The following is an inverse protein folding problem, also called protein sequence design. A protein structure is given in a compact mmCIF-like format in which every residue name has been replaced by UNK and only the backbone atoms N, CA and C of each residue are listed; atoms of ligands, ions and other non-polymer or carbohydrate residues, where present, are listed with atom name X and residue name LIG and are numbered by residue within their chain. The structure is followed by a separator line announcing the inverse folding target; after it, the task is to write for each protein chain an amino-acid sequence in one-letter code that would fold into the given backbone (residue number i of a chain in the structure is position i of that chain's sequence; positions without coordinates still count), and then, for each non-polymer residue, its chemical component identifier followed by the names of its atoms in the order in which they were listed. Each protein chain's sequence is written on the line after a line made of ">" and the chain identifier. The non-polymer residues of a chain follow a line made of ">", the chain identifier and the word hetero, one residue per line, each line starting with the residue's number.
data_IF_551234593670
#
_entry.id   IF_551234593670
#
_cell.length_a   1.000
_cell.length_b   1.000
_cell.length_c   1.000
_cell.angle_alpha   90.00
_cell.angle_beta   90.00
_cell.angle_gamma   90.00
#
_symmetry.space_group_name_H-M   'P 1'
#
loop_
_entity.id
_entity.type
_entity.pdbx_description
1 polymer ?
#
# COMPACT_ATOMS: atom_id res chain seq x y z
N UNK A 1 41.34 30.80 -51.30
CA UNK A 1 40.27 31.39 -50.45
C UNK A 1 39.82 29.94 -50.07
N UNK A 2 40.00 29.07 -49.17
CA UNK A 2 39.25 27.63 -49.23
C UNK A 2 38.08 28.39 -47.71
N UNK A 3 36.35 28.83 -48.02
CA UNK A 3 35.54 28.70 -47.17
C UNK A 3 35.32 27.23 -45.98
N UNK A 4 35.94 27.15 -44.94
CA UNK A 4 35.67 25.62 -43.96
C UNK A 4 34.26 26.05 -43.58
N UNK A 5 33.21 25.57 -44.25
CA UNK A 5 31.74 24.97 -43.96
C UNK A 5 31.98 24.59 -42.19
N UNK A 6 31.37 25.55 -41.59
CA UNK A 6 31.58 24.99 -39.74
C UNK A 6 29.84 24.37 -39.59
N UNK A 7 29.14 23.85 -40.41
CA UNK A 7 27.68 23.54 -40.28
C UNK A 7 27.27 22.33 -39.40
N UNK A 8 28.39 21.50 -39.63
CA UNK A 8 28.43 19.70 -39.84
C UNK A 8 28.92 19.50 -38.26
N UNK A 9 29.21 19.98 -37.21
CA UNK A 9 29.69 20.15 -35.88
C UNK A 9 28.72 20.74 -35.06
N UNK A 10 27.95 21.50 -35.65
CA UNK A 10 27.21 22.29 -34.94
C UNK A 10 25.68 21.26 -34.59
N UNK A 11 25.53 20.91 -35.56
CA UNK A 11 23.85 20.05 -36.13
C UNK A 11 24.27 18.54 -34.61
N UNK A 12 25.53 18.00 -34.83
CA UNK A 12 25.57 16.77 -34.54
C UNK A 12 25.90 17.37 -32.43
N UNK A 13 26.29 18.35 -32.55
CA UNK A 13 26.34 19.40 -30.81
C UNK A 13 24.70 19.04 -30.57
N UNK A 14 23.83 19.92 -31.38
CA UNK A 14 22.37 19.81 -31.00
C UNK A 14 21.38 18.97 -31.04
N UNK A 15 21.55 17.82 -31.45
CA UNK A 15 21.28 16.68 -31.96
C UNK A 15 21.48 15.46 -30.38
N UNK A 16 22.61 15.41 -29.87
CA UNK A 16 22.88 15.01 -28.82
C UNK A 16 22.73 15.97 -27.75
N UNK A 17 22.31 16.77 -27.79
CA UNK A 17 21.47 17.72 -26.45
C UNK A 17 20.30 17.73 -26.65
N UNK A 18 19.27 17.29 -27.71
CA UNK A 18 17.76 17.76 -27.86
C UNK A 18 18.06 15.68 -27.03
N UNK A 19 18.58 14.29 -27.95
CA UNK A 19 18.30 13.50 -26.77
C UNK A 19 18.82 13.33 -25.12
N UNK A 20 19.57 13.68 -25.12
CA UNK A 20 19.66 13.59 -23.46
C UNK A 20 18.63 14.32 -22.71
N UNK A 21 17.83 15.57 -23.23
CA UNK A 21 16.76 16.17 -22.60
C UNK A 21 15.90 15.37 -22.73
N UNK A 22 15.07 14.66 -23.48
CA UNK A 22 14.36 14.03 -23.84
C UNK A 22 14.40 12.24 -22.89
N UNK A 23 15.69 11.57 -23.05
CA UNK A 23 15.71 11.08 -21.80
C UNK A 23 15.74 11.52 -20.74
N UNK A 24 16.13 12.59 -20.25
CA UNK A 24 15.68 12.73 -18.64
C UNK A 24 13.93 13.18 -18.66
N UNK A 25 13.22 13.74 -19.50
CA UNK A 25 12.10 14.05 -19.46
C UNK A 25 11.41 12.67 -19.73
N UNK A 26 11.82 11.78 -20.04
CA UNK A 26 10.82 10.12 -20.07
C UNK A 26 11.17 9.45 -18.96
N UNK A 27 12.40 9.62 -18.13
CA UNK A 27 12.56 9.06 -16.72
C UNK A 27 11.68 10.03 -15.66
N UNK A 28 11.70 11.46 -15.66
CA UNK A 28 10.81 11.91 -14.88
C UNK A 28 9.23 11.55 -14.86
N UNK A 29 8.61 11.05 -16.22
CA UNK A 29 7.34 10.51 -16.23
C UNK A 29 7.00 9.31 -16.00
N UNK A 30 8.19 8.23 -15.91
CA UNK A 30 8.34 6.91 -15.77
C UNK A 30 8.52 6.86 -13.92
N UNK A 31 8.38 7.91 -13.31
CA UNK A 31 8.79 7.70 -11.74
C UNK A 31 7.20 7.37 -11.02
N UNK A 32 7.24 6.57 -10.24
CA UNK A 32 5.83 6.26 -9.70
C UNK A 32 4.98 7.59 -9.51
N UNK A 33 3.85 7.85 -9.45
CA UNK A 33 2.93 8.61 -9.38
C UNK A 33 2.47 8.49 -7.88
N UNK A 34 2.74 9.20 -6.87
CA UNK A 34 2.39 9.00 -5.73
C UNK A 34 0.77 9.23 -6.08
N UNK A 35 -0.04 8.60 -5.47
CA UNK A 35 -1.64 8.51 -5.12
C UNK A 35 -2.38 7.64 -6.71
N UNK A 36 -1.64 7.14 -6.83
CA UNK A 36 -2.10 5.95 -7.65
C UNK A 36 -2.20 4.37 -6.66
N UNK A 37 -3.82 4.04 -5.98
CA UNK A 37 -4.18 3.04 -5.44
C UNK A 37 -4.00 1.56 -5.88
N UNK A 38 -3.95 1.17 -4.89
CA UNK A 38 -4.49 -0.46 -5.09
C UNK A 38 -5.62 -0.70 -4.61
N UNK A 39 -6.91 -1.28 -5.47
CA UNK A 39 -8.38 -1.00 -5.11
C UNK A 39 -8.44 -2.59 -5.22
N UNK A 40 -9.14 -3.15 -3.69
CA UNK A 40 -10.05 -4.41 -3.44
C UNK A 40 -11.16 -4.50 -3.66
N UNK A 41 -11.84 -4.84 -4.13
CA UNK A 41 -13.87 -4.39 -4.34
C UNK A 41 -14.26 -6.10 -3.38
N UNK A 42 -15.45 -5.43 -2.78
CA UNK A 42 -16.30 -6.41 -1.65
C UNK A 42 -17.43 -6.74 -2.22
N UNK A 43 -17.99 -7.95 -2.27
CA UNK A 43 -19.49 -8.23 -2.57
C UNK A 43 -20.13 -7.06 -1.82
N UNK A 44 -21.34 -6.39 -2.52
CA UNK A 44 -22.26 -5.52 -1.77
C UNK A 44 -23.39 -6.62 -1.57
N UNK A 45 -23.61 -6.56 0.15
CA UNK A 45 -24.90 -6.76 0.87
C UNK A 45 -24.30 -8.27 1.46
N UNK A 46 -23.08 -8.69 1.60
CA UNK A 46 -22.83 -9.62 2.77
C UNK A 46 -22.18 -9.57 3.64
N UNK A 47 -22.49 -8.47 4.39
CA UNK A 47 -22.94 -7.87 5.50
C UNK A 47 -23.47 -9.05 6.60
N UNK A 48 -22.72 -9.86 7.51
CA UNK A 48 -23.13 -10.04 8.70
C UNK A 48 -23.81 -9.85 9.55
N UNK A 49 -25.30 -10.09 9.69
CA UNK A 49 -26.49 -9.40 10.00
C UNK A 49 -27.56 -9.08 9.14
N UNK A 50 -28.13 -7.63 9.98
CA UNK A 50 -28.95 -7.16 8.69
C UNK A 50 -28.42 -5.75 9.11
N UNK A 51 -28.13 -4.78 8.12
CA UNK A 51 -28.09 -3.34 8.61
C UNK A 51 -26.71 -3.14 7.65
N UNK A 52 -26.01 -1.82 8.32
CA UNK A 52 -24.60 -1.32 8.26
C UNK A 52 -23.47 -1.76 9.86
N UNK A 53 -22.01 -1.73 9.36
CA UNK A 53 -21.76 -1.50 8.04
C UNK A 53 -21.70 -2.55 6.69
N UNK A 54 -21.66 -1.94 5.30
CA UNK A 54 -21.38 -3.00 4.13
C UNK A 54 -20.80 -2.13 3.75
N UNK A 55 -19.26 -3.15 3.45
CA UNK A 55 -18.04 -3.10 2.52
C UNK A 55 -18.25 -2.88 1.42
N UNK A 56 -17.81 -1.82 0.69
CA UNK A 56 -17.59 -2.24 -1.50
C UNK A 56 -16.43 -2.37 -1.60
N UNK A 57 -15.33 -2.01 -1.02
CA UNK A 57 -13.85 -1.89 -1.18
C UNK A 57 -13.25 -1.28 -0.11
N UNK A 58 -11.80 -1.39 -0.51
CA UNK A 58 -10.67 -0.68 0.03
C UNK A 58 -9.44 -0.33 -0.49
N UNK A 59 -9.45 0.88 -0.90
CA UNK A 59 -8.53 1.41 -1.67
C UNK A 59 -7.06 1.90 -0.58
N UNK A 60 -5.67 1.60 -0.76
CA UNK A 60 -4.49 1.72 -0.17
C UNK A 60 -3.79 2.60 -1.51
N UNK A 61 -3.27 3.74 -0.96
CA UNK A 61 -2.41 4.43 -1.68
C UNK A 61 -1.10 4.91 -0.77
N UNK A 62 0.10 5.04 -1.22
CA UNK A 62 1.40 5.75 -0.73
C UNK A 62 1.05 7.18 -0.72
N UNK A 63 1.11 7.78 0.10
CA UNK A 63 0.83 9.48 0.41
C UNK A 63 2.35 10.02 -0.16
N UNK A 64 3.60 9.25 -0.27
CA UNK A 64 4.36 10.08 -0.15
C UNK A 64 5.62 9.18 -1.40
N UNK A 65 6.61 9.80 -1.94
CA UNK A 65 7.27 9.17 -3.29
C UNK A 65 8.38 7.77 -2.43
N UNK A 66 8.68 8.43 -0.90
CA UNK A 66 8.88 7.31 -0.14
C UNK A 66 8.60 6.34 0.35
N UNK A 67 7.19 6.24 0.60
CA UNK A 67 6.58 5.39 0.47
C UNK A 67 6.78 4.80 2.32
N UNK A 68 6.89 5.38 2.57
CA UNK A 68 7.15 5.27 4.18
C UNK A 68 5.62 5.72 5.09
N UNK A 69 4.42 5.89 3.99
CA UNK A 69 3.23 5.76 4.74
C UNK A 69 2.35 5.19 3.65
N UNK A 70 1.28 4.87 4.30
CA UNK A 70 0.41 4.35 3.25
C UNK A 70 -1.09 4.46 3.93
N UNK A 71 -2.30 5.40 2.74
CA UNK A 71 -3.40 5.85 3.40
C UNK A 71 -4.39 4.52 2.62
N UNK A 72 -5.02 4.15 3.68
CA UNK A 72 -6.53 3.65 3.48
C UNK A 72 -8.15 4.50 3.33
N UNK A 73 -8.49 3.72 2.32
CA UNK A 73 -10.13 4.35 1.90
C UNK A 73 -11.02 2.83 2.03
N UNK A 74 -11.32 3.36 3.36
CA UNK A 74 -12.61 2.47 3.49
C UNK A 74 -13.73 2.79 3.11
N UNK A 75 -14.65 2.23 1.50
CA UNK A 75 -15.59 2.38 1.22
C UNK A 75 -16.68 1.80 1.25
N UNK A 76 -18.24 2.44 1.71
CA UNK A 76 -19.14 1.69 2.37
C UNK A 76 -20.76 2.15 1.31
N UNK A 77 -21.26 1.28 1.09
CA UNK A 77 -22.65 0.94 0.25
C UNK A 77 -23.35 1.65 1.01
N UNK A 78 -23.35 1.93 2.57
CA UNK A 78 -24.31 2.87 3.69
C UNK A 78 -23.65 3.47 4.27
N UNK A 79 -24.75 4.55 4.66
CA UNK A 79 -24.23 5.73 5.53
C UNK A 79 -23.42 4.84 6.97
N UNK A 80 -22.53 5.32 7.13
CA UNK A 80 -21.74 4.77 8.69
C UNK A 80 -22.06 5.70 9.70
N UNK A 81 -21.81 5.26 11.36
CA UNK A 81 -21.91 6.10 11.89
C UNK A 81 -20.61 6.12 12.82
N UNK A 82 -19.76 7.04 12.77
CA UNK A 82 -18.48 6.99 13.53
C UNK A 82 -18.60 6.99 15.07
N UNK A 83 -20.00 7.42 15.32
CA UNK A 83 -20.14 7.28 17.52
C UNK A 83 -19.94 5.97 17.86
N UNK A 84 -21.11 4.98 16.35
CA UNK A 84 -20.99 3.74 17.04
C UNK A 84 -20.08 2.62 16.15
N UNK A 85 -18.90 3.17 15.74
CA UNK A 85 -18.06 2.12 14.98
C UNK A 85 -16.88 1.61 15.36
N UNK A 86 -16.78 0.14 14.86
CA UNK A 86 -16.01 -0.58 15.84
C UNK A 86 -15.06 -1.25 14.80
N UNK A 87 -13.66 -0.87 14.86
CA UNK A 87 -13.33 -1.72 14.03
C UNK A 87 -11.84 -2.31 13.95
N UNK A 88 -10.90 -3.05 13.13
CA UNK A 88 -9.97 -4.07 13.18
C UNK A 88 -9.56 -4.18 12.08
N UNK A 89 -8.45 -3.51 12.14
CA UNK A 89 -6.87 -3.98 10.71
C UNK A 89 -5.96 -5.19 11.02
N UNK A 90 -5.78 -5.92 10.67
CA UNK A 90 -4.53 -7.09 10.38
C UNK A 90 -4.00 -7.06 9.02
N UNK A 91 -2.40 -6.93 9.48
CA UNK A 91 -1.56 -7.21 8.70
C UNK A 91 -0.62 -8.46 8.60
N UNK A 92 -0.37 -8.76 7.99
CA UNK A 92 0.34 -9.76 7.73
C UNK A 92 1.60 -9.39 6.79
N UNK A 93 2.55 -9.00 7.75
CA UNK A 93 3.86 -8.84 7.04
C UNK A 93 5.00 -9.73 6.64
N UNK A 94 4.95 -10.81 6.74
CA UNK A 94 5.67 -11.73 6.56
C UNK A 94 5.24 -12.77 5.59
N UNK A 95 3.88 -12.38 5.08
CA UNK A 95 3.16 -13.46 4.41
C UNK A 95 3.08 -14.75 4.73
N UNK A 96 2.79 -15.12 5.78
CA UNK A 96 3.14 -16.68 6.12
C UNK A 96 1.77 -16.74 7.50
N UNK A 97 0.55 -17.20 6.93
CA UNK A 97 -0.11 -17.31 7.57
C UNK A 97 -0.42 -18.28 8.95
N UNK A 98 0.84 -18.92 9.12
CA UNK A 98 1.34 -19.51 10.14
C UNK A 98 2.38 -18.99 11.40
N UNK A 99 2.60 -17.64 11.04
CA UNK A 99 3.10 -16.62 11.93
C UNK A 99 2.31 -15.78 12.47
N UNK A 100 3.22 -14.97 13.27
CA UNK A 100 1.94 -13.99 13.92
C UNK A 100 1.25 -14.24 15.04
N UNK A 101 0.59 -13.27 15.86
CA UNK A 101 -0.71 -13.66 17.12
C UNK A 101 -1.81 -14.59 16.42
N UNK A 102 -1.51 -15.30 17.12
CA UNK A 102 -2.74 -16.65 16.61
C UNK A 102 -3.83 -16.45 17.24
N UNK A 103 -5.09 -15.67 16.23
CA UNK A 103 -6.37 -15.32 16.57
C UNK A 103 -6.72 -14.73 15.31
N UNK A 104 -7.30 -15.07 14.42
CA UNK A 104 -8.46 -15.26 13.39
C UNK A 104 -9.47 -14.49 13.79
N UNK A 105 -9.92 -13.53 13.33
CA UNK A 105 -11.34 -12.48 13.79
C UNK A 105 -12.11 -13.01 13.05
N UNK A 106 -13.65 -13.00 13.81
CA UNK A 106 -14.91 -13.98 13.14
C UNK A 106 -14.70 -15.44 13.82
N UNK A 107 -14.02 -15.73 14.75
CA UNK A 107 -13.64 -17.05 15.34
C UNK A 107 -13.85 -17.03 17.30
N UNK A 108 -13.90 -18.19 17.88
CA UNK A 108 -14.12 -18.12 18.71
C UNK A 108 -12.91 -17.48 20.04
N UNK A 109 -13.59 -16.39 20.99
CA UNK A 109 -12.47 -15.83 21.54
C UNK A 109 -11.14 -17.25 22.10
N UNK A 110 -9.88 -17.44 21.43
CA UNK A 110 -8.77 -17.97 21.67
C UNK A 110 -8.42 -17.53 22.39
N UNK A 111 -8.29 -18.64 23.79
CA UNK A 111 -7.66 -18.01 24.90
C UNK A 111 -6.15 -18.10 24.68
N UNK A 112 -4.95 -16.80 25.04
CA UNK A 112 -3.35 -16.71 24.97
C UNK A 112 -3.73 -15.98 23.64
N UNK A 113 -4.95 -15.61 22.54
CA UNK A 113 -4.95 -14.73 21.62
C UNK A 113 -4.85 -13.04 22.02
N UNK A 114 -4.01 -12.62 21.68
CA UNK A 114 -4.10 -11.21 21.79
C UNK A 114 -4.60 -10.17 20.94
N UNK A 115 -5.20 -11.06 20.20
CA UNK A 115 -5.85 -10.21 18.80
C UNK A 115 -7.18 -10.73 18.50
N UNK A 116 -7.82 -11.42 19.52
CA UNK A 116 -8.99 -12.32 19.52
C UNK A 116 -9.91 -11.49 19.93
N UNK A 117 -9.72 -10.20 21.05
CA UNK A 117 -11.13 -9.46 21.64
C UNK A 117 -11.76 -8.41 20.61
N UNK A 118 -11.20 -8.27 19.51
CA UNK A 118 -12.49 -8.02 18.87
C UNK A 118 -13.74 -8.91 17.96
N UNK A 119 -13.53 -10.10 19.06
CA UNK A 119 -14.69 -11.33 18.55
C UNK A 119 -15.87 -11.54 19.66
N UNK A 120 -15.07 -10.27 20.79
CA UNK A 120 -16.49 -9.51 21.88
C UNK A 120 -17.19 -8.99 21.19
N UNK A 121 -17.09 -8.14 20.38
CA UNK A 121 -17.83 -6.95 19.43
C UNK A 121 -18.90 -7.79 18.32
N UNK A 122 -17.82 -8.66 17.47
CA UNK A 122 -18.48 -9.30 16.59
C UNK A 122 -18.83 -10.50 16.37
N UNK A 123 -20.00 -10.79 16.76
CA UNK A 123 -20.40 -11.81 17.35
C UNK A 123 -20.72 -13.01 15.92
N UNK A 124 -20.00 -13.96 16.11
CA UNK A 124 -19.92 -15.19 15.38
C UNK A 124 -21.06 -16.03 14.57
N UNK A 125 -22.32 -15.66 15.35
CA UNK A 125 -23.69 -16.46 14.96
C UNK A 125 -24.65 -15.77 13.60
N UNK A 126 -23.32 -14.56 12.99
CA UNK A 126 -23.80 -13.65 11.97
C UNK A 126 -22.77 -14.11 11.06
N UNK A 127 -21.69 -14.39 11.08
CA UNK A 127 -20.63 -14.42 9.93
C UNK A 127 -20.57 -15.28 8.88
N UNK A 128 -21.57 -15.58 8.06
CA UNK A 128 -21.17 -16.50 6.72
C UNK A 128 -20.03 -16.43 6.18
N UNK A 129 -19.30 -17.76 6.22
CA UNK A 129 -17.99 -17.96 5.13
C UNK A 129 -16.73 -18.71 6.37
N UNK A 130 -15.69 -19.08 5.66
CA UNK A 130 -14.53 -19.33 6.16
C UNK A 130 -14.03 -17.90 6.94
N UNK A 131 -13.24 -18.23 8.28
CA UNK A 131 -12.45 -16.92 8.88
C UNK A 131 -11.35 -16.32 7.87
N UNK A 132 -11.16 -14.98 7.73
CA UNK A 132 -9.78 -14.92 7.45
C UNK A 132 -8.33 -14.91 8.42
N UNK A 133 -7.27 -15.90 8.21
CA UNK A 133 -6.33 -16.40 8.74
C UNK A 133 -5.19 -15.51 8.07
N UNK A 134 -4.73 -14.65 8.44
CA UNK A 134 -3.63 -14.07 8.01
C UNK A 134 -2.02 -14.11 8.40
N UNK A 135 -2.51 -14.84 9.85
CA UNK A 135 -1.05 -14.51 10.56
C UNK A 135 -0.16 -13.38 11.19
N UNK A 136 -1.39 -12.72 11.60
CA UNK A 136 -0.74 -10.98 11.33
C UNK A 136 -0.32 -10.99 12.39
N UNK A 137 1.39 -10.13 11.79
CA UNK A 137 2.35 -9.66 13.49
C UNK A 137 2.00 -8.42 13.75
N UNK A 138 0.86 -7.55 12.91
CA UNK A 138 0.67 -6.20 13.68
C UNK A 138 -0.89 -6.16 13.47
N UNK A 139 -1.65 -5.70 14.12
CA UNK A 139 -3.33 -4.77 14.36
C UNK A 139 -3.05 -3.81 14.72
N UNK A 140 -4.48 -3.45 14.09
CA UNK A 140 -4.80 -1.92 14.01
C UNK A 140 -5.83 -2.03 15.01
N UNK A 141 -6.33 -1.70 16.09
CA UNK A 141 -7.67 -1.54 17.04
C UNK A 141 -8.25 0.28 16.28
N UNK A 142 -9.32 -0.06 15.01
CA UNK A 142 -9.75 1.23 14.72
C UNK A 142 -10.66 1.47 15.79
N UNK A 143 -11.18 0.49 16.41
CA UNK A 143 -12.54 1.36 18.11
C UNK A 143 -11.67 2.01 19.01
N UNK A 144 -10.62 1.77 19.38
CA UNK A 144 -9.54 2.72 20.20
C UNK A 144 -10.16 4.00 19.57
N UNK A 145 -10.04 4.42 18.03
CA UNK A 145 -10.03 6.11 17.81
C UNK A 145 -11.76 6.78 18.63
N UNK A 146 -12.33 5.94 18.91
CA UNK A 146 -13.89 6.54 19.77
C UNK A 146 -13.17 6.99 20.82
N UNK A 147 -12.56 6.39 21.96
CA UNK A 147 -11.79 6.94 23.00
C UNK A 147 -10.78 7.84 22.77
N UNK A 148 -10.16 8.33 21.81
CA UNK A 148 -9.14 8.38 21.96
C UNK A 148 -9.49 10.24 21.43
N UNK A 149 -8.75 10.85 22.16
CA UNK A 149 -8.90 12.87 22.61
C UNK A 149 -8.53 13.08 20.63
N UNK A 150 -7.81 12.11 19.96
CA UNK A 150 -7.42 12.80 18.45
C UNK A 150 -8.08 11.83 17.61
N UNK A 151 -8.95 11.39 17.31
CA UNK A 151 -9.78 9.97 17.02
C UNK A 151 -8.83 9.38 16.19
N UNK A 152 -7.29 8.88 17.07
CA UNK A 152 -6.67 8.28 16.23
C UNK A 152 -6.78 6.77 16.81
N UNK A 153 -6.29 5.66 15.68
CA UNK A 153 -6.28 4.34 15.93
C UNK A 153 -4.51 3.89 16.44
N UNK A 154 -4.88 3.15 17.64
CA UNK A 154 -3.85 1.97 17.55
C UNK A 154 -3.34 1.09 17.09
N UNK A 155 -1.86 1.09 16.85
CA UNK A 155 -1.36 -0.24 16.25
C UNK A 155 -0.20 -0.76 17.37
N UNK A 156 -0.49 -2.28 17.55
CA UNK A 156 0.07 -3.22 18.47
C UNK A 156 0.87 -4.27 17.21
N UNK A 157 1.79 -4.62 18.34
CA UNK A 157 2.71 -5.75 17.90
C UNK A 157 1.67 -7.45 17.96
N UNK A 158 1.16 -8.11 17.28
CA UNK A 158 0.29 -8.86 17.85
C UNK A 158 0.82 -9.71 18.35
N UNK A 159 2.21 -10.18 18.12
CA UNK A 159 2.52 -11.65 19.37
C UNK A 159 3.07 -11.10 20.47
N UNK A 160 3.11 -9.67 20.94
CA UNK A 160 3.29 -9.38 22.61
C UNK A 160 2.15 -8.74 23.15
N UNK A 161 1.30 -7.75 22.09
CA UNK A 161 0.41 -6.73 22.52
C UNK A 161 0.64 -5.89 22.90
N UNK A 162 2.18 -5.38 22.38
CA UNK A 162 2.42 -4.22 22.79
C UNK A 162 1.85 -3.16 21.70
N UNK A 163 1.51 -1.84 22.24
CA UNK A 163 1.48 -0.93 21.89
C UNK A 163 2.87 -0.32 20.96
N UNK A 164 2.69 0.04 19.67
CA UNK A 164 3.89 0.24 18.73
C UNK A 164 3.63 1.64 17.71
N UNK A 165 2.65 2.07 18.26
CA UNK A 165 2.75 3.95 17.60
C UNK A 165 0.73 3.65 17.04
N UNK A 166 0.31 4.71 16.54
CA UNK A 166 -0.90 5.17 16.50
C UNK A 166 -0.87 5.23 15.08
N UNK A 167 -1.72 5.16 14.03
CA UNK A 167 -2.43 5.73 12.96
C UNK A 167 -2.62 7.25 12.56
N UNK A 168 -2.93 8.03 11.54
CA UNK A 168 -3.30 9.51 11.53
C UNK A 168 -5.18 9.36 12.36
N UNK A 169 -5.52 10.37 12.22
CA UNK A 169 -6.85 10.63 13.16
C UNK A 169 -7.79 10.27 11.74
N UNK A 170 -8.86 9.39 11.95
CA UNK A 170 -9.53 8.46 11.35
C UNK A 170 -10.69 9.62 10.89
N UNK A 171 -10.78 9.61 9.69
CA UNK A 171 -11.74 10.74 8.91
C UNK A 171 -13.04 10.17 8.59
N UNK A 172 -14.33 10.17 9.17
CA UNK A 172 -15.38 9.44 8.61
C UNK A 172 -15.72 10.46 8.19
N UNK A 173 -16.37 9.89 6.48
CA UNK A 173 -17.51 10.23 5.86
C UNK A 173 -18.42 9.19 5.78
N UNK A 174 -19.64 10.50 5.52
CA UNK A 174 -20.77 9.71 5.50
C UNK A 174 -20.95 7.64 4.77
N UNK A 175 -20.07 7.74 3.75
CA UNK A 175 -19.71 7.08 3.03
C UNK A 175 -18.12 5.75 2.92
N UNK A 176 -17.42 6.63 3.98
CA UNK A 176 -16.45 6.09 3.79
C UNK A 176 -15.50 6.19 5.27
N UNK A 177 -14.31 5.64 5.28
CA UNK A 177 -13.29 5.95 6.47
C UNK A 177 -11.73 6.17 5.90
N UNK A 178 -11.27 7.17 6.08
CA UNK A 178 -10.03 7.33 5.49
C UNK A 178 -8.71 7.23 6.72
N UNK A 179 -7.64 6.77 6.67
CA UNK A 179 -6.64 6.84 7.99
C UNK A 179 -5.47 6.74 7.07
N UNK A 180 -4.29 7.27 7.58
CA UNK A 180 -2.98 6.99 7.02
C UNK A 180 -2.05 5.98 8.20
N UNK A 181 -1.45 4.68 7.47
CA UNK A 181 -0.70 4.04 8.24
C UNK A 181 0.97 4.37 7.89
N UNK A 182 1.92 4.65 8.89
CA UNK A 182 3.15 4.71 8.92
C UNK A 182 3.66 3.34 8.88
N UNK A 183 4.30 2.84 8.01
CA UNK A 183 4.85 1.83 7.53
C UNK A 183 5.95 1.52 8.31
N UNK A 184 7.41 2.47 8.77
CA UNK A 184 7.77 2.20 10.08
C UNK A 184 7.53 1.63 11.24
N UNK A 185 5.87 1.86 11.40
CA UNK A 185 5.48 1.09 12.63
C UNK A 185 5.39 -0.20 12.47
N UNK A 186 5.53 -0.77 10.93
CA UNK A 186 5.15 -2.09 10.90
C UNK A 186 6.53 -3.21 10.07
N UNK A 187 7.50 -2.81 10.70
CA UNK A 187 9.02 -2.57 10.25
C UNK A 187 9.30 -2.26 9.01
N UNK A 188 8.94 -1.31 8.25
CA UNK A 188 8.88 -0.79 7.28
C UNK A 188 8.95 -1.65 6.27
N UNK A 189 7.67 -2.54 6.49
CA UNK A 189 7.77 -3.88 5.05
C UNK A 189 6.49 -2.99 4.46
N UNK A 190 6.76 -2.74 2.75
CA UNK A 190 5.41 -2.48 2.03
C UNK A 190 5.10 -3.65 1.37
N UNK A 191 5.37 -4.67 1.24
CA UNK A 191 4.82 -5.64 1.11
C UNK A 191 3.92 -6.59 2.00
N UNK A 192 2.76 -6.36 2.51
CA UNK A 192 2.27 -7.01 3.17
C UNK A 192 0.67 -7.44 2.94
N UNK A 193 -0.03 -9.03 3.17
CA UNK A 193 -1.71 -9.47 3.70
C UNK A 193 -2.27 -7.84 4.00
N UNK A 194 -3.47 -7.63 4.09
CA UNK A 194 -4.58 -7.02 5.39
C UNK A 194 -5.77 -7.68 5.29
N UNK A 195 -6.27 -8.09 6.57
CA UNK A 195 -7.60 -8.44 6.66
C UNK A 195 -8.60 -7.52 7.22
N UNK A 196 -9.58 -6.78 6.90
CA UNK A 196 -10.38 -5.86 7.59
C UNK A 196 -11.60 -6.32 8.39
N UNK A 197 -12.12 -6.25 9.67
CA UNK A 197 -13.61 -6.03 9.65
C UNK A 197 -13.79 -5.12 10.64
N UNK A 198 -14.93 -4.39 10.07
CA UNK A 198 -15.83 -3.28 10.93
C UNK A 198 -17.11 -3.57 11.15
N UNK A 199 -17.41 -2.45 11.61
CA UNK A 199 -18.94 -3.29 12.83
C UNK A 199 -19.85 -2.25 13.60
N UNK A 200 -20.70 -2.42 14.11
CA UNK A 200 -21.45 -1.85 15.49
C UNK A 200 -21.25 -2.61 16.46
N UNK A 201 -21.57 -1.49 17.55
CA UNK A 201 -21.45 -2.67 19.25
C UNK A 201 -22.38 -3.53 19.29
N UNK A 202 -22.29 -4.85 19.08
CA UNK A 202 -23.20 -6.26 18.98
C UNK A 202 -24.11 -6.14 18.23
N UNK A 203 -23.96 -5.45 16.66
CA UNK A 203 -24.62 -5.33 15.75
C UNK A 203 -24.55 -5.71 14.94
N UNK A 204 -24.65 -5.69 13.38
CA UNK A 204 -24.28 -6.42 12.25
C UNK A 204 -22.96 -5.54 11.95
N UNK A 205 -22.02 -6.34 11.01
CA UNK A 205 -20.54 -6.62 10.91
C UNK A 205 -20.06 -6.59 9.20
N UNK A 206 -19.13 -6.27 8.88
CA UNK A 206 -18.59 -6.30 7.21
C UNK A 206 -16.98 -6.63 7.28
N UNK A 207 -16.37 -7.61 6.63
CA UNK A 207 -15.10 -7.87 6.31
C UNK A 207 -14.99 -7.61 4.79
N UNK A 208 -13.29 -7.25 4.83
CA UNK A 208 -13.13 -7.50 3.30
C UNK A 208 -11.16 -7.58 3.81
N UNK A 209 -10.82 -9.00 2.49
CA UNK A 209 -9.29 -8.73 2.37
C UNK A 209 -8.31 -9.07 1.43
N UNK A 210 -7.27 -8.39 1.27
CA UNK A 210 -6.68 -8.45 -0.13
C UNK A 210 -6.14 -10.24 -0.67
N UNK A 211 -6.55 -10.56 0.54
CA UNK A 211 -6.12 -12.39 -0.05
C UNK A 211 -5.33 -12.77 0.19
N UNK A 212 -4.75 -13.75 -0.88
CA UNK A 212 -3.78 -14.41 -1.05
C UNK A 212 -2.60 -13.00 -2.10
N UNK A 213 -3.22 -12.07 -2.55
CA UNK A 213 -2.26 -11.21 -3.32
C UNK A 213 -1.72 -9.52 -2.25
N UNK A 214 -0.69 -10.11 -2.19
CA UNK A 214 0.26 -8.98 -0.87
C UNK A 214 -0.46 -7.51 -2.28
N UNK A 215 -0.09 -6.74 -1.05
CA UNK A 215 -0.14 -5.31 -1.72
C UNK A 215 1.43 -5.20 -2.34
N UNK A 216 0.81 -5.52 -3.17
CA UNK A 216 2.55 -5.24 -4.63
C UNK A 216 2.47 -4.07 -5.32
N UNK A 217 3.55 -3.42 -4.64
CA UNK A 217 3.73 -2.39 -5.32
C UNK A 217 5.06 -2.11 -6.23
N UNK A 218 4.68 -2.29 -7.98
CA UNK A 218 6.02 -2.83 -8.84
C UNK A 218 5.17 -1.88 -10.28
N UNK A 219 6.18 -1.39 -10.54
CA UNK A 219 7.46 -1.91 -10.71
C UNK A 219 8.49 -0.59 -10.02
N UNK A 220 10.00 -1.09 -9.50
CA UNK A 220 10.87 -1.01 -9.57
C UNK A 220 11.39 -0.01 -10.91
N UNK A 221 11.70 1.37 -10.72
CA UNK A 221 11.73 2.02 -11.74
C UNK A 221 13.71 2.26 -11.57
N UNK A 222 14.25 1.47 -11.91
CA UNK A 222 15.56 1.58 -13.35
C UNK A 222 16.96 1.07 -13.12
N UNK A 223 16.65 -0.28 -12.89
CA UNK A 223 18.27 -1.33 -12.85
C UNK A 223 18.19 -1.75 -14.33
N UNK A 224 17.35 -1.82 -15.08
CA UNK A 224 17.02 -2.51 -16.71
C UNK A 224 17.07 -1.12 -17.29
N UNK A 225 16.83 0.10 -17.00
CA UNK A 225 17.12 2.14 -17.47
C UNK A 225 18.85 2.55 -16.78
N UNK A 226 19.51 1.85 -15.81
CA UNK A 226 20.68 2.14 -15.55
C UNK A 226 21.66 1.10 -16.46
N UNK A 227 21.28 -0.26 -16.68
CA UNK A 227 21.71 -0.65 -17.95
C UNK A 227 21.91 -0.51 -19.45
N UNK A 228 21.04 0.21 -19.39
CA UNK A 228 20.73 1.20 -20.91
C UNK A 228 21.48 2.30 -20.66
N UNK A 229 21.50 3.12 -20.03
CA UNK A 229 22.26 4.19 -19.52
C UNK A 229 23.83 3.52 -19.53
N UNK A 230 24.55 2.96 -19.14
CA UNK A 230 25.91 2.30 -18.31
C UNK A 230 26.12 1.40 -20.10
N UNK A 231 25.54 1.11 -20.96
CA UNK A 231 25.81 0.69 -22.16
C UNK A 231 25.55 1.57 -23.61
N UNK A 232 24.93 2.44 -23.43
CA UNK A 232 24.79 3.76 -24.53
C UNK A 232 25.82 4.92 -24.00
N UNK A 233 26.77 4.62 -23.23
CA UNK A 233 27.78 5.58 -22.95
C UNK A 233 28.93 5.05 -23.46
N UNK A 234 28.82 3.74 -24.02
CA UNK A 234 30.12 2.95 -24.21
C UNK A 234 30.36 3.08 -26.04
N UNK A 235 29.77 3.76 -26.79
CA UNK A 235 30.23 3.52 -27.76
C UNK A 235 31.58 4.59 -27.93
N UNK A 236 32.59 3.46 -27.99
CA UNK A 236 33.46 4.36 -28.03
C UNK A 236 33.51 5.14 -29.75
N UNK A 237 34.32 6.59 -29.05
CA UNK A 237 34.89 7.20 -30.21
C UNK A 237 35.92 6.63 -31.09
N UNK A 238 35.60 5.70 -31.78
CA UNK A 238 36.57 5.06 -32.62
C UNK A 238 36.68 5.51 -33.56
N UNK A 239 37.53 6.58 -33.80
CA UNK A 239 38.59 7.26 -34.99
C UNK A 239 39.24 6.72 -35.67
N UNK A 240 38.96 6.31 -36.77
CA UNK A 240 40.03 5.25 -37.39
C UNK A 240 41.30 6.21 -37.92
N UNK A 241 42.18 6.21 -37.30
CA UNK A 241 43.54 6.68 -37.94
C UNK A 241 43.50 6.75 -39.20
N UNK A 242 43.27 7.60 -39.96
CA UNK A 242 43.51 7.28 -41.54
C UNK A 242 45.29 6.99 -41.44
N UNK A 243 45.65 6.07 -41.64
CA UNK A 243 47.16 5.48 -42.36
C UNK A 243 47.12 5.89 -43.90
N UNK A 244 47.95 7.11 -44.12
CA UNK A 244 48.19 6.73 -45.52
C UNK A 244 49.40 6.02 -45.79
N UNK A 245 49.55 5.15 -46.76
CA UNK A 245 50.45 4.33 -47.12
C UNK A 245 50.74 4.98 -47.83
N UNK A 246 52.23 5.88 -47.93
CA UNK A 246 53.32 6.31 -48.87
C UNK A 246 54.08 4.83 -49.81
N UNK A 247 52.96 4.84 -50.96
CA UNK A 247 54.37 3.70 -51.74
C UNK A 247 53.86 4.64 -53.10
#
# INVERSE_FOLDING_TARGET
>A
MAFRSTTGENKVKHQRFFSLTVAIVCLLLALPKAGAGISYSDPVGDTFGAGTPDIVGVTTEFTSPAMDEMKFTVDFNSPIDALDFIGYLDIDNDLNSATGGFGGWGTDLQPGSPNSWINYFISQSQAPGLPVQLGGEYYIDLGSAMFSVDAMADVYEASSASLVGTTSALTFGAHNLEFTLSLPLLGGNKHFNYGLIVGTSGGPSDRVSNGTAPLTTVPEPSSAVLLTLLFGITIPLYRPKRVMLHV
#
